data_IF_599660340325
#
_entry.id   IF_599660340325
#
_cell.length_a   1.000
_cell.length_b   1.000
_cell.length_c   1.000
_cell.angle_alpha   90.00
_cell.angle_beta   90.00
_cell.angle_gamma   90.00
#
_symmetry.space_group_name_H-M   'P 1'
#
loop_
_entity.id
_entity.type
_entity.pdbx_description
1 polymer ?
#
# COMPACT_ATOMS: atom_id res chain seq x y z
N UNK A 1 15.00 13.06 -27.00
CA UNK A 1 13.64 13.44 -27.09
C UNK A 1 12.52 12.61 -26.82
N UNK A 2 12.01 12.20 -25.64
CA UNK A 2 11.10 11.38 -25.07
C UNK A 2 10.12 10.96 -25.93
N UNK A 3 9.64 9.80 -26.24
CA UNK A 3 8.42 9.56 -28.08
C UNK A 3 8.09 7.70 -27.63
N UNK A 4 6.64 7.81 -27.25
CA UNK A 4 6.27 6.69 -27.43
C UNK A 4 5.60 6.35 -26.16
N UNK A 5 3.70 6.04 -26.39
CA UNK A 5 3.26 5.62 -25.53
C UNK A 5 3.52 3.81 -25.04
N UNK A 6 3.65 3.50 -23.97
CA UNK A 6 3.39 2.39 -23.43
C UNK A 6 2.15 2.01 -22.66
N UNK A 7 1.91 0.61 -23.18
CA UNK A 7 0.82 0.24 -21.82
C UNK A 7 1.85 -1.25 -21.35
N UNK A 8 0.98 -0.90 -19.99
CA UNK A 8 1.45 -2.42 -18.73
C UNK A 8 0.16 -2.80 -18.50
N UNK A 9 0.21 -4.19 -18.48
CA UNK A 9 -0.35 -4.66 -17.74
C UNK A 9 -0.15 -5.13 -16.42
N UNK A 10 -1.00 -4.73 -15.47
CA UNK A 10 -1.44 -5.16 -13.96
C UNK A 10 -0.60 -4.27 -12.91
N UNK A 11 -1.75 -3.32 -12.40
CA UNK A 11 -2.10 -3.07 -11.59
C UNK A 11 -3.65 -3.26 -11.66
N UNK A 12 -3.78 -3.79 -10.29
CA UNK A 12 -5.44 -4.70 -10.32
C UNK A 12 -6.35 -3.68 -10.02
N UNK A 13 -6.35 -2.30 -9.71
CA UNK A 13 -7.23 -1.42 -9.52
C UNK A 13 -7.00 0.26 -10.16
N UNK A 14 -6.09 0.19 -11.14
CA UNK A 14 -5.84 1.17 -12.21
C UNK A 14 -5.84 0.62 -13.70
N UNK A 15 -6.62 1.01 -14.58
CA UNK A 15 -6.29 0.40 -15.87
C UNK A 15 -5.32 1.81 -16.51
N UNK A 16 -4.13 2.28 -16.41
CA UNK A 16 -3.43 3.79 -16.68
C UNK A 16 -3.06 3.09 -18.20
N UNK A 17 -3.89 3.78 -19.19
CA UNK A 17 -3.69 3.72 -20.37
C UNK A 17 -3.00 4.93 -20.95
N UNK A 18 -1.34 4.71 -21.34
CA UNK A 18 -0.74 5.70 -21.71
C UNK A 18 0.19 6.29 -20.72
N UNK A 19 1.21 5.74 -20.25
CA UNK A 19 2.94 5.79 -19.14
C UNK A 19 3.41 6.76 -20.41
N UNK A 20 4.77 7.40 -20.03
CA UNK A 20 5.33 7.77 -20.69
C UNK A 20 6.45 6.56 -20.85
N UNK A 21 6.95 6.06 -21.95
CA UNK A 21 7.91 4.97 -22.15
C UNK A 21 9.57 5.91 -22.38
N UNK A 22 10.23 6.35 -21.50
CA UNK A 22 11.21 6.59 -21.91
C UNK A 22 12.22 4.87 -21.97
N UNK A 23 12.84 4.61 -23.07
CA UNK A 23 13.41 3.25 -23.15
C UNK A 23 14.80 3.11 -22.24
N UNK A 24 15.38 4.38 -21.42
CA UNK A 24 16.87 4.28 -20.78
C UNK A 24 16.24 4.20 -19.02
N UNK A 25 14.76 4.27 -18.60
CA UNK A 25 13.94 4.79 -17.47
C UNK A 25 13.50 3.37 -16.85
N UNK A 26 13.95 3.42 -15.49
CA UNK A 26 14.02 1.80 -15.14
C UNK A 26 12.00 2.08 -14.69
N UNK A 27 11.86 3.03 -14.61
CA UNK A 27 10.08 3.68 -13.86
C UNK A 27 9.11 3.88 -15.42
N UNK A 28 8.08 3.62 -14.80
CA UNK A 28 7.16 3.96 -15.48
C UNK A 28 6.46 5.47 -14.93
N UNK A 29 6.68 5.95 -15.79
CA UNK A 29 5.83 7.47 -15.65
C UNK A 29 4.36 7.92 -15.55
N UNK A 30 4.14 8.22 -14.90
CA UNK A 30 2.99 9.03 -14.90
C UNK A 30 2.38 10.27 -15.37
N UNK A 31 2.01 10.60 -16.04
CA UNK A 31 1.37 12.57 -16.25
C UNK A 31 0.63 12.65 -15.45
N UNK A 32 0.93 13.42 -14.75
CA UNK A 32 -0.35 14.20 -13.97
C UNK A 32 -1.70 14.61 -14.44
N UNK A 33 -1.72 15.73 -15.76
CA UNK A 33 -2.67 15.82 -16.22
C UNK A 33 -3.62 14.57 -16.78
N UNK A 34 -3.23 13.61 -17.31
CA UNK A 34 -3.79 12.80 -17.49
C UNK A 34 -4.67 11.85 -16.61
N UNK A 35 -3.53 11.37 -15.06
CA UNK A 35 -4.28 10.62 -13.84
C UNK A 35 -5.41 11.53 -13.04
N UNK A 36 -5.45 12.84 -13.34
CA UNK A 36 -6.04 13.96 -12.61
C UNK A 36 -7.55 13.72 -13.37
N UNK A 37 -7.46 13.74 -14.92
CA UNK A 37 -8.15 13.71 -15.16
C UNK A 37 -9.24 12.38 -15.53
N UNK A 38 -8.38 11.28 -15.22
CA UNK A 38 -9.48 9.89 -15.67
C UNK A 38 -9.67 9.66 -14.23
N UNK A 39 -9.11 9.75 -13.20
CA UNK A 39 -9.67 9.83 -12.24
C UNK A 39 -10.66 10.96 -11.12
N UNK A 40 -10.88 11.58 -12.04
CA UNK A 40 -11.24 12.89 -11.44
C UNK A 40 -10.55 13.78 -9.46
N UNK A 41 -9.41 12.97 -9.51
CA UNK A 41 -8.77 13.39 -8.69
C UNK A 41 -7.99 14.70 -8.55
N UNK A 42 -7.77 15.26 -7.05
CA UNK A 42 -6.20 16.13 -7.06
C UNK A 42 -5.18 15.10 -6.07
N UNK A 43 -4.46 16.06 -6.78
CA UNK A 43 -2.43 15.66 -6.19
C UNK A 43 -2.47 16.39 -5.26
N UNK A 44 -1.83 16.63 -4.17
CA UNK A 44 -1.06 17.57 -2.99
C UNK A 44 0.08 16.45 -3.02
N UNK A 45 1.12 17.75 -3.13
CA UNK A 45 2.26 17.33 -3.07
C UNK A 45 2.99 17.71 -1.81
N UNK A 46 4.04 17.11 -0.75
CA UNK A 46 4.81 17.70 0.30
C UNK A 46 6.57 17.13 -0.27
N UNK A 47 7.87 17.83 0.30
CA UNK A 47 8.73 17.21 0.13
C UNK A 47 9.41 15.55 0.25
N UNK A 48 8.43 14.94 0.92
CA UNK A 48 8.55 13.44 1.56
C UNK A 48 7.44 12.49 0.62
N UNK A 49 6.42 13.38 0.24
CA UNK A 49 5.11 12.34 0.02
C UNK A 49 4.45 13.27 -0.80
N UNK A 50 3.39 12.37 -1.84
CA UNK A 50 2.21 12.85 -2.64
C UNK A 50 0.67 12.13 -1.81
N UNK A 51 -0.03 12.90 -2.14
CA UNK A 51 -2.07 12.10 -1.85
C UNK A 51 -2.51 12.56 -3.38
N UNK A 52 -3.20 11.24 -3.22
CA UNK A 52 -4.04 11.23 -4.48
C UNK A 52 -5.22 11.70 -3.72
N UNK A 53 -6.46 12.63 -4.03
CA UNK A 53 -7.85 12.97 -3.53
C UNK A 53 -8.66 12.48 -3.99
N UNK A 54 -9.74 11.51 -4.42
CA UNK A 54 -10.97 11.96 -5.21
C UNK A 54 -11.57 13.06 -5.12
N UNK A 55 -12.24 14.10 -5.91
CA UNK A 55 -12.29 14.75 -5.79
C UNK A 55 -14.07 15.29 -5.34
N UNK A 56 -15.14 14.37 -5.87
CA UNK A 56 -16.06 14.39 -5.48
C UNK A 56 -16.29 13.81 -3.69
N UNK A 57 -15.78 12.76 -3.30
CA UNK A 57 -15.90 11.89 -1.78
C UNK A 57 -14.94 12.19 -0.86
N UNK A 58 -13.84 13.39 -1.62
CA UNK A 58 -12.44 13.50 -0.32
C UNK A 58 -11.80 12.83 -0.22
N UNK A 59 -12.21 11.40 -0.57
CA UNK A 59 -11.85 9.85 -0.05
C UNK A 59 -9.52 10.03 -0.19
N UNK A 60 -8.74 9.74 0.23
CA UNK A 60 -7.50 9.44 -0.52
C UNK A 60 -7.31 8.13 -1.16
N UNK A 61 -7.51 8.32 -1.94
CA UNK A 61 -7.49 6.77 -3.06
C UNK A 61 -5.81 6.61 -3.46
N UNK A 62 -5.15 7.39 -3.78
CA UNK A 62 -3.74 6.83 -3.35
C UNK A 62 -2.70 7.62 -2.61
N UNK A 63 -1.02 7.46 -2.52
CA UNK A 63 -0.63 7.83 -1.54
C UNK A 63 0.76 7.19 -2.64
N UNK A 64 2.03 8.54 -2.60
CA UNK A 64 2.89 8.30 -2.53
C UNK A 64 4.28 8.45 -1.86
N UNK A 65 5.25 7.92 -2.22
CA UNK A 65 6.72 8.56 -1.28
C UNK A 65 7.93 9.11 -2.53
N UNK A 66 7.93 10.46 -1.89
CA UNK A 66 9.40 11.05 -2.85
C UNK A 66 10.64 9.59 -2.69
N UNK A 67 11.12 9.48 -3.25
CA UNK A 67 12.38 9.13 -3.70
C UNK A 67 13.59 9.19 -4.65
N UNK A 68 14.44 10.01 -4.73
CA UNK A 68 15.20 10.25 -5.83
C UNK A 68 14.84 11.41 -6.65
N UNK A 69 14.11 12.31 -5.90
CA UNK A 69 13.77 13.41 -6.92
C UNK A 69 12.21 12.57 -7.70
N UNK A 70 11.77 11.65 -7.48
CA UNK A 70 10.42 11.08 -8.15
C UNK A 70 9.46 10.76 -7.16
N UNK A 71 8.30 10.58 -7.08
CA UNK A 71 7.19 10.11 -6.02
C UNK A 71 6.28 9.04 -7.09
N UNK A 72 7.01 7.72 -6.22
CA UNK A 72 6.48 6.42 -6.06
C UNK A 72 5.25 6.26 -5.67
N UNK A 73 4.33 5.70 -6.81
CA UNK A 73 2.96 5.34 -6.06
C UNK A 73 3.02 4.21 -5.36
N UNK A 74 2.59 4.44 -3.87
CA UNK A 74 2.36 3.07 -3.63
C UNK A 74 1.37 2.33 -3.94
N UNK A 75 1.43 0.87 -4.54
CA UNK A 75 -0.16 0.06 -4.71
C UNK A 75 -0.66 0.29 -3.05
N UNK A 76 -1.77 -0.02 -2.61
CA UNK A 76 -2.37 -0.48 -1.47
C UNK A 76 -1.45 -2.23 -1.29
N UNK A 77 -0.63 -2.05 -1.04
CA UNK A 77 0.06 -3.21 -0.22
C UNK A 77 -1.18 -3.19 0.57
N UNK A 78 -1.63 -4.75 0.66
CA UNK A 78 -2.85 -5.61 1.31
C UNK A 78 -2.42 -4.54 3.11
N UNK A 79 -3.71 -4.18 2.55
CA UNK A 79 -4.30 -3.26 4.45
C UNK A 79 -3.23 -4.14 4.89
N UNK A 80 -2.63 -3.51 5.39
CA UNK A 80 -1.55 -3.11 6.78
C UNK A 80 -2.49 -2.91 8.15
N UNK A 81 -3.69 -3.86 8.34
CA UNK A 81 -3.76 -4.46 9.82
C UNK A 81 -2.62 -4.07 10.07
N UNK A 82 -2.64 -3.04 11.15
CA UNK A 82 -1.07 -2.56 11.73
C UNK A 82 -0.56 -4.34 11.98
N UNK A 83 0.66 -4.47 11.05
CA UNK A 83 1.55 -6.34 11.11
C UNK A 83 2.03 -5.67 12.18
N UNK A 84 1.77 -5.56 13.50
CA UNK A 84 2.18 -5.89 14.71
C UNK A 84 3.45 -6.92 14.05
N UNK A 85 4.65 -6.63 14.05
CA UNK A 85 5.64 -7.02 14.35
C UNK A 85 6.11 -7.66 16.00
N UNK A 86 4.94 -7.36 16.84
CA UNK A 86 4.93 -7.76 18.14
C UNK A 86 4.88 -9.73 18.19
N UNK A 87 5.78 -9.87 19.14
CA UNK A 87 6.43 -11.30 19.02
C UNK A 87 4.68 -11.65 19.33
N UNK A 88 4.38 -12.90 19.05
CA UNK A 88 2.92 -13.89 19.63
C UNK A 88 2.47 -13.69 21.08
N UNK A 89 3.66 -13.47 22.09
CA UNK A 89 3.49 -13.44 23.00
C UNK A 89 3.02 -11.87 23.61
N UNK A 90 2.97 -11.08 23.04
CA UNK A 90 2.54 -9.33 23.51
C UNK A 90 1.28 -9.31 22.30
N UNK A 91 0.92 -9.78 21.58
CA UNK A 91 -0.68 -9.66 20.61
C UNK A 91 -1.00 -10.88 22.01
N UNK A 92 -0.76 -12.15 22.36
CA UNK A 92 -1.34 -12.53 23.54
C UNK A 92 -2.12 -12.32 24.62
N UNK A 93 -0.94 -11.60 25.36
CA UNK A 93 -1.07 -10.54 26.43
C UNK A 93 -2.30 -9.65 26.73
N UNK A 94 -1.93 -9.10 25.32
CA UNK A 94 -2.90 -7.84 24.99
C UNK A 94 -4.23 -7.72 24.77
N UNK A 95 -4.40 -9.09 24.19
CA UNK A 95 -5.70 -10.27 24.21
C UNK A 95 -6.40 -10.28 25.31
N UNK A 96 -5.63 -10.81 26.36
CA UNK A 96 -6.41 -11.27 27.71
C UNK A 96 -6.05 -12.18 27.97
N UNK A 97 -4.95 -13.01 27.44
CA UNK A 97 -4.43 -14.39 28.05
C UNK A 97 -5.98 -15.70 26.85
N UNK A 98 -5.83 -15.23 26.02
CA UNK A 98 -6.52 -16.26 25.44
C UNK A 98 -6.16 -17.45 24.71
N UNK A 99 -7.03 -18.65 24.89
CA UNK A 99 -6.13 -20.23 24.61
C UNK A 99 -5.69 -19.83 23.02
N UNK A 100 -4.86 -20.70 23.05
CA UNK A 100 -4.10 -21.34 21.21
C UNK A 100 -5.26 -21.04 20.61
N UNK A 101 -5.80 -22.08 20.65
CA UNK A 101 -6.96 -22.12 19.49
C UNK A 101 -7.86 -20.92 19.01
N UNK A 102 -7.74 -20.00 20.40
CA UNK A 102 -8.81 -18.64 20.34
C UNK A 102 -8.14 -17.88 19.86
N UNK A 103 -6.72 -17.83 19.92
CA UNK A 103 -5.44 -16.76 19.73
C UNK A 103 -5.41 -17.01 18.42
N UNK A 104 -5.25 -17.92 17.40
CA UNK A 104 -4.92 -18.97 16.03
C UNK A 104 -6.10 -18.15 15.30
N UNK A 105 -7.20 -18.47 15.63
CA UNK A 105 -8.54 -17.86 15.09
C UNK A 105 -9.16 -15.91 15.53
N UNK A 106 -8.25 -15.44 16.02
CA UNK A 106 -8.38 -13.80 16.52
C UNK A 106 -7.13 -12.99 15.22
N UNK A 107 -5.91 -14.33 15.15
CA UNK A 107 -4.85 -13.30 14.87
C UNK A 107 -4.14 -14.59 13.48
N UNK A 108 -4.97 -14.82 12.50
CA UNK A 108 -4.50 -15.81 11.82
C UNK A 108 -3.35 -15.82 10.63
N UNK A 109 -2.91 -14.57 11.14
CA UNK A 109 -0.98 -14.61 10.44
C UNK A 109 -0.11 -15.77 12.08
N UNK A 110 -0.52 -16.33 13.16
CA UNK A 110 -0.06 -17.27 13.76
C UNK A 110 -0.61 -18.38 13.52
N UNK A 111 -1.47 -19.11 12.83
CA UNK A 111 -2.28 -20.36 12.62
C UNK A 111 -1.48 -21.14 12.72
N UNK A 112 -0.26 -21.38 12.30
CA UNK A 112 0.93 -22.17 12.52
C UNK A 112 1.69 -22.53 13.76
N UNK A 113 0.95 -21.53 14.84
CA UNK A 113 1.77 -21.63 15.88
C UNK A 113 1.57 -22.62 16.97
N UNK A 114 2.89 -23.39 16.98
CA UNK A 114 2.24 -24.82 17.51
C UNK A 114 2.47 -24.79 19.33
N UNK A 115 3.07 -23.98 19.92
CA UNK A 115 2.73 -23.56 21.21
C UNK A 115 3.18 -22.22 21.46
N UNK A 116 2.40 -21.72 23.07
CA UNK A 116 2.72 -20.13 23.41
C UNK A 116 3.10 -20.41 24.74
N UNK A 117 4.23 -19.88 25.14
CA UNK A 117 4.63 -20.06 26.36
C UNK A 117 4.64 -18.84 27.39
N UNK A 118 3.00 -18.73 27.93
CA UNK A 118 3.19 -17.38 29.13
C UNK A 118 3.21 -18.12 30.46
N UNK A 119 3.99 -16.97 31.29
CA UNK A 119 4.31 -17.34 32.73
C UNK A 119 2.73 -17.13 33.55
N UNK A 120 2.04 -16.13 32.51
CA UNK A 120 0.76 -15.77 33.40
C UNK A 120 -0.58 -17.03 33.28
N UNK A 121 -0.76 -18.08 32.20
CA UNK A 121 -1.39 -18.57 31.34
C UNK A 121 -1.32 -20.62 32.62
#
# INVERSE_FOLDING_TARGET
MAKGIGLVHHLPFLPLHSILYAPECPFNLISISKITRTLNCSITFSDQSMILQDRSTRKTIGIGRESQGLYHLTSPSSPAACISTDAPLLIHSRLGHPSLSKFQKMVPHFSTLSSLVCESC
#
